data_IF_633670679637
#
_entry.id   IF_633670679637
#
_cell.length_a   1.000
_cell.length_b   1.000
_cell.length_c   1.000
_cell.angle_alpha   90.00
_cell.angle_beta   90.00
_cell.angle_gamma   90.00
#
_symmetry.space_group_name_H-M   'P 1'
#
loop_
_entity.id
_entity.type
_entity.pdbx_description
1 polymer ?
#
# COMPACT_ATOMS: atom_id res chain seq x y z
N UNK A 1 12.76 1.62 19.40
CA UNK A 1 11.89 3.38 19.65
C UNK A 1 11.93 2.42 17.70
N UNK A 2 10.87 2.08 17.19
CA UNK A 2 10.88 1.63 15.67
C UNK A 2 11.04 3.19 14.80
N UNK A 3 11.70 3.10 13.48
CA UNK A 3 11.56 3.82 12.53
C UNK A 3 9.85 3.55 11.61
N UNK A 4 9.55 4.39 10.61
CA UNK A 4 8.66 4.67 9.75
C UNK A 4 9.21 4.82 8.49
N UNK A 5 8.85 4.20 7.37
CA UNK A 5 9.32 4.16 6.06
C UNK A 5 7.75 5.07 5.25
N UNK A 6 7.93 6.26 4.55
CA UNK A 6 6.60 6.91 3.95
C UNK A 6 7.20 6.80 2.72
N UNK A 7 5.97 6.34 1.78
CA UNK A 7 6.41 5.75 0.18
C UNK A 7 5.14 7.12 -0.13
N UNK A 8 5.20 7.95 -1.26
CA UNK A 8 4.78 8.94 -1.53
C UNK A 8 5.38 8.86 -3.60
N UNK A 9 3.80 9.81 -3.90
CA UNK A 9 3.98 10.10 -5.22
C UNK A 9 5.22 11.17 -5.96
N UNK A 10 6.12 11.75 -6.13
CA UNK A 10 6.83 12.54 -6.61
C UNK A 10 6.14 13.23 -8.12
N UNK A 11 4.91 12.55 -8.74
CA UNK A 11 4.59 12.95 -9.90
C UNK A 11 3.11 13.31 -9.73
N UNK A 12 2.26 12.84 -10.43
CA UNK A 12 1.13 13.35 -10.74
C UNK A 12 -0.27 11.82 -10.56
N UNK A 13 0.67 10.52 -10.12
CA UNK A 13 0.09 9.75 -9.49
C UNK A 13 0.66 8.75 -10.48
N UNK A 14 0.39 7.28 -10.63
CA UNK A 14 0.65 6.08 -11.77
C UNK A 14 1.94 5.84 -11.41
N UNK A 15 2.77 6.05 -10.88
CA UNK A 15 4.03 5.75 -10.01
C UNK A 15 4.45 4.43 -9.88
N UNK A 16 3.68 3.70 -9.81
CA UNK A 16 3.60 2.30 -9.27
C UNK A 16 3.78 2.30 -7.75
N UNK A 17 3.49 2.98 -7.00
CA UNK A 17 4.09 2.99 -4.99
C UNK A 17 3.53 1.70 -4.91
N UNK A 18 1.77 1.08 -5.48
CA UNK A 18 1.82 -0.23 -5.18
C UNK A 18 2.68 -1.37 -4.90
N UNK A 19 3.77 -1.38 -6.27
CA UNK A 19 4.62 -2.35 -5.99
C UNK A 19 5.95 -2.08 -5.08
N UNK A 20 6.23 -1.03 -4.57
CA UNK A 20 7.34 -0.65 -3.77
C UNK A 20 6.75 -0.75 -2.48
N UNK A 21 5.31 -0.44 -2.33
CA UNK A 21 5.06 -0.65 -1.22
C UNK A 21 5.14 -2.16 -0.72
N UNK A 22 4.63 -3.10 -1.72
CA UNK A 22 4.63 -5.27 -1.75
C UNK A 22 6.23 -5.28 -1.41
N UNK A 23 7.25 -4.59 -2.06
CA UNK A 23 8.37 -4.60 -2.08
C UNK A 23 8.87 -4.61 -0.53
N UNK A 24 8.44 -3.35 0.08
CA UNK A 24 9.07 -3.28 1.50
C UNK A 24 8.03 -4.06 2.19
N UNK A 25 6.92 -4.64 2.48
CA UNK A 25 6.04 -5.42 2.57
C UNK A 25 6.81 -6.22 3.54
N UNK A 26 7.74 -6.71 3.10
CA UNK A 26 8.67 -7.99 3.49
C UNK A 26 9.29 -7.85 4.63
N UNK A 27 9.58 -6.45 4.83
CA UNK A 27 10.66 -6.10 6.29
C UNK A 27 9.63 -5.57 7.47
N UNK A 28 8.07 -5.09 7.40
CA UNK A 28 7.41 -4.06 8.39
C UNK A 28 6.35 -5.22 8.58
N UNK A 29 6.22 -4.52 9.63
CA UNK A 29 4.53 -5.36 10.54
C UNK A 29 3.44 -5.01 10.53
N UNK A 30 3.48 -3.69 9.64
CA UNK A 30 2.62 -3.17 9.32
C UNK A 30 2.32 -2.15 8.02
N UNK A 31 1.22 -2.04 7.55
CA UNK A 31 1.18 -1.04 5.93
C UNK A 31 0.10 0.08 6.64
N UNK A 32 0.08 1.27 6.16
CA UNK A 32 -0.77 2.45 6.91
C UNK A 32 -1.46 3.13 5.68
N UNK A 33 -2.76 3.28 5.81
CA UNK A 33 -3.07 4.39 4.36
C UNK A 33 -3.23 5.54 5.47
N UNK A 34 -3.07 6.72 5.31
CA UNK A 34 -3.14 8.29 6.06
C UNK A 34 -3.60 9.06 5.46
N UNK A 35 -4.35 8.91 4.19
CA UNK A 35 -4.84 10.12 3.17
C UNK A 35 -5.53 9.48 2.31
N UNK A 36 -6.80 9.84 1.86
CA UNK A 36 -7.02 9.81 0.50
C UNK A 36 -8.74 9.29 0.35
N UNK A 37 -8.54 8.66 -0.85
CA UNK A 37 -9.77 7.41 -0.74
C UNK A 37 -10.10 6.42 -1.63
N UNK A 38 -10.90 6.18 -2.24
CA UNK A 38 -10.90 5.00 -2.80
C UNK A 38 -11.12 5.90 -4.87
N UNK A 39 -10.65 6.50 -5.17
CA UNK A 39 -10.07 6.76 -6.07
C UNK A 39 -8.47 6.90 -6.50
N UNK A 40 -7.76 5.69 -5.50
CA UNK A 40 -6.81 5.42 -6.12
C UNK A 40 -6.64 4.02 -6.63
N UNK A 41 -5.54 3.47 -7.19
CA UNK A 41 -5.99 2.35 -8.04
C UNK A 41 -4.37 1.24 -7.94
N UNK A 42 -4.13 0.70 -7.08
CA UNK A 42 -2.90 -0.09 -6.80
C UNK A 42 -3.45 -1.42 -7.65
N UNK A 43 -3.15 -1.51 -8.77
CA UNK A 43 -2.47 -2.84 -9.46
C UNK A 43 -1.99 -3.50 -8.91
N UNK A 44 -1.65 -4.53 -8.41
CA UNK A 44 -0.24 -5.86 -8.10
C UNK A 44 -1.16 -7.34 -8.55
N UNK A 45 0.60 -7.75 -9.59
CA UNK A 45 0.20 -8.71 -9.64
C UNK A 45 1.03 -10.03 -9.09
N UNK A 46 0.58 -10.46 -8.31
CA UNK A 46 1.44 -12.09 -7.43
C UNK A 46 0.92 -13.66 -7.99
N UNK A 47 2.45 -14.52 -8.66
CA UNK A 47 1.67 -15.80 -9.48
C UNK A 47 0.72 -15.44 -10.48
N UNK A 48 1.46 -14.72 -11.34
CA UNK A 48 0.04 -14.59 -12.05
C UNK A 48 -1.48 -13.98 -12.67
N UNK A 49 -1.55 -13.77 -10.42
CA UNK A 49 -3.17 -13.09 -10.40
C UNK A 49 -2.94 -11.65 -10.17
N UNK A 50 -3.83 -10.76 -11.07
CA UNK A 50 -4.16 -9.66 -10.84
C UNK A 50 -5.14 -9.18 -9.88
N UNK A 51 -4.53 -8.42 -8.79
CA UNK A 51 -5.51 -7.58 -7.84
C UNK A 51 -5.77 -6.44 -7.77
N UNK A 52 -6.46 -5.66 -7.87
CA UNK A 52 -6.36 -4.31 -8.24
C UNK A 52 -7.31 -3.57 -6.49
N UNK A 53 -6.51 -2.73 -5.41
CA UNK A 53 -6.61 -2.15 -4.55
C UNK A 53 -7.02 -0.50 -4.65
N UNK A 54 -8.14 -0.38 -4.47
CA UNK A 54 -8.63 1.13 -4.10
C UNK A 54 -8.75 1.81 -3.30
N UNK A 55 -8.79 0.87 -2.03
CA UNK A 55 -9.11 1.53 -0.61
C UNK A 55 -7.87 0.74 0.42
N UNK A 56 -8.11 -0.51 0.69
CA UNK A 56 -7.15 -1.60 0.99
C UNK A 56 -5.83 -0.78 0.90
N UNK A 57 -5.08 -1.45 1.60
CA UNK A 57 -3.59 -1.07 1.83
C UNK A 57 -2.58 -2.31 0.91
N UNK A 58 -1.79 -1.75 0.17
CA UNK A 58 -1.39 -2.95 -0.61
C UNK A 58 -0.97 -4.02 0.11
N UNK A 59 -0.16 -3.92 1.59
CA UNK A 59 0.01 -5.08 2.55
C UNK A 59 -0.60 -6.37 2.58
N UNK A 60 -2.19 -6.23 1.75
CA UNK A 60 -3.22 -7.02 2.59
C UNK A 60 -2.97 -8.39 2.03
N UNK A 61 -2.24 -8.49 0.91
CA UNK A 61 -1.58 -9.94 0.11
C UNK A 61 -0.28 -10.41 0.73
N UNK A 62 -0.20 -10.13 2.07
CA UNK A 62 1.33 -10.16 2.57
C UNK A 62 0.51 -10.99 3.51
N UNK A 63 0.79 -12.08 4.32
CA UNK A 63 0.10 -13.15 5.16
C UNK A 63 0.20 -12.37 7.05
N UNK A 64 1.67 -11.77 7.08
CA UNK A 64 1.71 -11.12 8.22
C UNK A 64 1.66 -9.57 8.42
N UNK A 65 1.36 -8.82 7.24
CA UNK A 65 1.38 -7.52 7.54
C UNK A 65 -0.02 -6.52 7.77
N UNK A 66 -0.06 -6.54 9.32
CA UNK A 66 -0.85 -5.63 9.67
C UNK A 66 -1.35 -4.50 8.51
N UNK A 67 -2.96 -4.53 7.82
CA UNK A 67 -3.07 -3.44 7.29
C UNK A 67 -4.29 -2.54 8.28
N UNK A 68 -3.84 -1.10 7.56
CA UNK A 68 -4.54 -0.22 9.06
C UNK A 68 -5.04 0.89 7.90
N UNK A 69 -6.37 1.76 8.27
CA UNK A 69 -6.81 2.41 6.97
C UNK A 69 -6.99 3.48 8.52
N UNK A 70 -5.90 4.54 8.28
CA UNK A 70 -5.89 5.83 8.81
C UNK A 70 -7.15 6.74 8.78
N UNK A 71 -7.29 7.63 10.59
CA UNK A 71 -8.48 8.74 10.09
C UNK A 71 -8.31 9.91 9.15
N UNK A 72 -7.15 9.94 8.55
CA UNK A 72 -7.16 10.59 7.13
C UNK A 72 -8.18 10.23 5.73
N UNK A 73 -8.44 9.16 5.83
CA UNK A 73 -9.14 8.35 4.87
C UNK A 73 -10.21 8.92 4.49
N UNK A 74 -11.31 9.08 3.31
CA UNK A 74 -12.33 9.38 3.00
C UNK A 74 -13.38 8.41 2.24
#
# INVERSE_FOLDING_TARGET
MGQSVVVLGAQWGDEGKGKIVDLLTEEIGAVVRFQGGHNAGHTLVINGKKTVLHLIPSGILRDDALCLIGNGVV
#
